data_IF_198330576636
#
_entry.id   IF_198330576636
#
_cell.length_a   1.000
_cell.length_b   1.000
_cell.length_c   1.000
_cell.angle_alpha   90.00
_cell.angle_beta   90.00
_cell.angle_gamma   90.00
#
_symmetry.space_group_name_H-M   'P 1'
#
loop_
_entity.id
_entity.type
_entity.pdbx_description
1 polymer ?
#
# COMPACT_ATOMS: atom_id res chain seq x y z
N UNK A 1 3.24 12.73 8.07
CA UNK A 1 3.85 11.81 6.74
C UNK A 1 4.52 12.12 5.82
N UNK A 2 5.23 11.33 5.05
CA UNK A 2 5.78 11.80 3.99
C UNK A 2 5.48 10.85 2.96
N UNK A 3 5.20 11.64 1.54
CA UNK A 3 4.81 10.80 0.34
C UNK A 3 5.89 10.69 -0.64
N UNK A 4 5.85 9.85 -0.84
CA UNK A 4 7.24 9.40 -2.15
C UNK A 4 6.78 10.38 -3.12
N UNK A 5 7.21 10.88 -4.05
CA UNK A 5 6.83 11.23 -5.43
C UNK A 5 7.64 10.63 -6.30
N UNK A 6 7.42 10.40 -7.74
CA UNK A 6 8.66 10.10 -8.25
C UNK A 6 8.47 11.14 -9.34
N UNK A 7 9.90 11.49 -10.08
CA UNK A 7 10.48 12.65 -10.34
C UNK A 7 9.43 12.40 -11.93
N UNK A 8 9.53 11.33 -12.67
CA UNK A 8 8.01 11.30 -13.22
C UNK A 8 6.95 11.98 -13.03
N UNK A 9 6.99 13.43 -12.55
CA UNK A 9 6.39 14.08 -12.32
C UNK A 9 5.08 14.41 -13.08
N UNK A 10 5.20 14.18 -14.62
CA UNK A 10 3.93 14.54 -15.48
C UNK A 10 3.41 13.58 -16.07
N UNK A 11 3.58 12.83 -15.41
CA UNK A 11 2.13 11.53 -15.79
C UNK A 11 1.51 11.35 -14.28
N UNK A 12 0.30 10.87 -14.20
CA UNK A 12 -0.55 11.02 -13.14
C UNK A 12 -0.16 9.63 -12.92
N UNK A 13 -0.16 9.17 -11.33
CA UNK A 13 0.60 8.09 -10.56
C UNK A 13 -0.24 6.35 -11.15
N UNK A 14 -1.41 6.56 -11.40
CA UNK A 14 -2.07 5.64 -11.86
C UNK A 14 -1.43 5.07 -13.04
N UNK A 15 -0.81 5.76 -13.92
CA UNK A 15 -0.07 5.05 -15.14
C UNK A 15 1.22 3.79 -15.05
N UNK A 16 1.19 3.99 -13.71
CA UNK A 16 2.03 2.94 -13.33
C UNK A 16 1.40 1.83 -12.80
N UNK A 17 0.37 1.64 -12.99
CA UNK A 17 -0.16 0.72 -12.20
C UNK A 17 -0.06 -0.55 -12.83
N UNK A 18 -0.47 -0.38 -14.18
CA UNK A 18 -0.39 -2.13 -15.48
C UNK A 18 1.13 -2.60 -14.85
N UNK A 19 1.82 -1.71 -15.34
CA UNK A 19 3.39 -2.09 -15.12
C UNK A 19 3.61 -2.69 -13.14
N UNK A 20 3.43 -1.98 -12.32
CA UNK A 20 3.26 -2.51 -10.96
C UNK A 20 2.73 -3.95 -11.06
N UNK A 21 1.80 -3.80 -11.56
CA UNK A 21 0.81 -5.89 -11.65
C UNK A 21 1.97 -6.52 -12.54
N UNK A 22 2.02 -6.34 -13.81
CA UNK A 22 3.08 -6.85 -14.14
C UNK A 22 4.40 -7.53 -13.51
N UNK A 23 4.55 -6.44 -12.69
CA UNK A 23 6.32 -6.81 -11.71
C UNK A 23 5.95 -7.90 -10.73
N UNK A 24 4.79 -7.62 -10.05
CA UNK A 24 4.08 -8.67 -8.94
C UNK A 24 3.64 -9.92 -9.25
N UNK A 25 3.09 -10.08 -10.57
CA UNK A 25 2.75 -11.42 -11.35
C UNK A 25 3.80 -12.03 -11.94
N UNK A 26 4.69 -11.95 -11.86
CA UNK A 26 5.98 -12.11 -12.37
C UNK A 26 7.03 -12.51 -11.30
N UNK A 27 6.73 -12.00 -9.81
CA UNK A 27 7.84 -12.32 -8.43
C UNK A 27 8.55 -10.93 -9.00
N UNK A 28 8.71 -10.13 -9.75
CA UNK A 28 9.68 -9.33 -9.51
C UNK A 28 9.08 -7.90 -8.64
N UNK A 29 8.32 -7.87 -8.14
CA UNK A 29 7.74 -6.52 -6.87
C UNK A 29 7.20 -7.37 -6.19
N UNK A 30 7.03 -7.21 -4.75
CA UNK A 30 6.53 -7.44 -3.10
C UNK A 30 6.55 -6.08 -2.53
N UNK A 31 5.40 -6.11 -2.44
CA UNK A 31 4.48 -5.60 -1.43
C UNK A 31 4.45 -6.05 -0.14
N UNK A 32 5.22 -5.61 0.58
CA UNK A 32 5.39 -6.29 1.68
C UNK A 32 3.88 -5.76 3.20
N UNK A 33 3.43 -6.56 3.51
CA UNK A 33 2.29 -6.25 4.35
C UNK A 33 2.75 -5.60 5.91
N UNK A 34 2.36 -4.72 6.35
CA UNK A 34 2.42 -4.79 8.11
C UNK A 34 1.27 -5.38 8.66
N UNK A 35 -0.17 -5.09 8.44
CA UNK A 35 -0.94 -5.73 8.80
C UNK A 35 -2.44 -6.01 8.45
N UNK A 36 -3.04 -6.88 8.46
CA UNK A 36 -4.42 -7.32 8.11
C UNK A 36 -5.06 -7.00 8.84
N UNK A 37 -6.35 -6.13 8.66
CA UNK A 37 -7.61 -6.29 9.77
C UNK A 37 -8.88 -6.47 8.85
N UNK A 38 -9.92 -7.38 9.17
CA UNK A 38 -11.08 -7.45 8.96
C UNK A 38 -12.03 -6.07 9.20
N UNK A 39 -12.84 -5.75 8.24
CA UNK A 39 -13.67 -4.16 8.23
C UNK A 39 -13.91 -3.81 9.84
N UNK A 40 -14.55 -4.64 10.58
CA UNK A 40 -15.00 -4.65 11.33
C UNK A 40 -13.99 -4.26 12.40
N UNK A 41 -12.69 -4.02 12.39
CA UNK A 41 -11.49 -3.50 12.81
C UNK A 41 -10.59 -2.35 12.13
N UNK A 42 -11.45 -1.59 11.19
CA UNK A 42 -10.56 -0.89 10.71
C UNK A 42 -10.64 0.24 11.74
N UNK A 43 -11.26 0.88 13.06
CA UNK A 43 -10.49 1.39 14.20
C UNK A 43 -9.03 1.30 14.27
N UNK A 44 -8.86 0.21 14.66
CA UNK A 44 -7.53 -0.40 15.38
C UNK A 44 -6.82 -0.53 13.55
N UNK A 45 -6.68 -0.91 12.50
CA UNK A 45 -6.07 -0.61 11.54
C UNK A 45 -5.87 1.02 11.49
N UNK A 46 -6.98 2.07 11.78
CA UNK A 46 -6.48 3.35 11.93
C UNK A 46 -5.61 3.72 12.88
N UNK A 47 -5.73 3.18 14.07
CA UNK A 47 -4.45 3.49 14.72
C UNK A 47 -3.35 3.23 15.05
N UNK A 48 -3.46 1.78 14.29
CA UNK A 48 -2.25 1.44 13.86
C UNK A 48 -1.53 1.64 13.10
N UNK A 49 -1.72 2.75 11.96
CA UNK A 49 -1.29 3.61 10.94
C UNK A 49 -0.69 4.92 11.31
N UNK A 50 -1.42 5.12 12.39
CA UNK A 50 -1.28 6.54 12.84
C UNK A 50 0.12 6.76 13.56
N UNK A 51 0.11 5.42 14.42
CA UNK A 51 1.45 5.44 15.06
C UNK A 51 3.11 5.42 14.02
N UNK A 52 3.05 5.67 12.56
CA UNK A 52 4.35 6.08 11.97
C UNK A 52 5.40 5.25 11.85
N UNK A 53 4.69 4.12 12.55
CA UNK A 53 6.11 2.57 12.77
C UNK A 53 5.47 1.79 11.39
N UNK A 54 4.21 1.64 11.14
CA UNK A 54 4.37 0.40 10.09
C UNK A 54 4.99 0.41 9.00
N UNK A 55 5.54 -0.71 8.97
CA UNK A 55 6.78 -1.09 7.93
C UNK A 55 5.70 -1.72 6.36
N UNK A 56 5.17 -1.05 5.59
CA UNK A 56 4.49 -2.17 4.47
C UNK A 56 2.98 -1.34 4.63
N UNK A 57 2.45 -2.20 3.74
CA UNK A 57 0.87 -1.62 3.81
C UNK A 57 -0.09 -2.37 5.01
N UNK A 58 -1.17 -1.54 5.32
CA UNK A 58 -2.27 -1.92 6.10
C UNK A 58 -3.14 -2.79 5.53
N UNK A 59 -3.93 -3.32 5.06
CA UNK A 59 -5.09 -3.83 4.39
C UNK A 59 -6.23 -4.49 5.37
N UNK A 60 -7.37 -3.94 4.50
CA UNK A 60 -8.48 -4.12 5.24
C UNK A 60 -9.02 -5.13 4.33
N UNK A 61 -9.67 -6.09 5.15
CA UNK A 61 -10.09 -7.23 3.93
C UNK A 61 -12.04 -7.41 4.44
N UNK A 62 -12.49 -7.16 3.32
CA UNK A 62 -13.93 -7.19 3.35
C UNK A 62 -14.15 -8.75 2.93
N UNK A 63 -14.50 -9.83 3.73
CA UNK A 63 -15.46 -11.36 3.48
C UNK A 63 -16.72 -11.23 2.71
#
# INVERSE_FOLDING_TARGET
MRFSRSEAGGSPGWAGLPLAADLVDHGRLAVPLHAVFPLKEAARAHDASTTGHARGKIVITVP
#
